data_IF_425616760288
#
_entry.id   IF_425616760288
#
_cell.length_a   1.000
_cell.length_b   1.000
_cell.length_c   1.000
_cell.angle_alpha   90.00
_cell.angle_beta   90.00
_cell.angle_gamma   90.00
#
_symmetry.space_group_name_H-M   'P 1'
#
loop_
_entity.id
_entity.type
_entity.pdbx_description
1 polymer ?
#
# COMPACT_ATOMS: atom_id res chain seq x y z
N UNK A 1 12.19 4.94 17.45
CA UNK A 1 11.54 4.20 16.80
C UNK A 1 11.34 3.77 15.80
N UNK A 2 11.36 2.66 15.10
CA UNK A 2 10.92 2.53 13.57
C UNK A 2 9.63 0.87 13.59
N UNK A 3 9.17 1.39 12.51
CA UNK A 3 7.89 0.38 12.20
C UNK A 3 8.02 0.16 10.65
N UNK A 4 6.59 -0.54 10.70
CA UNK A 4 6.39 -0.59 9.43
C UNK A 4 4.73 -0.73 9.59
N UNK A 5 3.98 -0.55 8.10
CA UNK A 5 2.44 -0.14 7.67
C UNK A 5 2.20 1.37 7.82
N UNK A 6 2.84 1.98 8.00
CA UNK A 6 2.44 3.28 8.13
C UNK A 6 1.15 3.93 8.01
N UNK A 7 -0.05 3.05 9.68
CA UNK A 7 -0.84 3.68 10.04
C UNK A 7 -1.05 5.14 10.74
N UNK A 8 -2.29 5.39 10.31
CA UNK A 8 -2.25 6.74 10.62
C UNK A 8 -1.84 7.31 12.16
N UNK A 9 -2.27 6.25 13.22
CA UNK A 9 -1.62 6.61 14.37
C UNK A 9 -0.38 6.58 14.22
N UNK A 10 0.59 5.71 13.70
CA UNK A 10 1.71 5.73 13.44
C UNK A 10 2.67 7.01 13.14
N UNK A 11 2.03 7.74 11.74
CA UNK A 11 1.88 9.13 11.25
C UNK A 11 1.59 10.09 11.93
N UNK A 12 1.26 9.80 12.88
CA UNK A 12 0.84 10.82 13.90
C UNK A 12 2.23 10.41 15.11
N UNK A 13 2.29 9.96 15.20
CA UNK A 13 3.67 9.84 16.26
C UNK A 13 5.01 10.05 15.33
N UNK A 14 5.26 9.59 14.21
CA UNK A 14 6.14 10.31 13.39
C UNK A 14 6.11 11.71 13.43
N UNK A 15 5.11 12.72 13.05
CA UNK A 15 4.75 13.87 13.48
C UNK A 15 5.11 14.52 15.02
N UNK A 16 4.66 13.49 15.45
CA UNK A 16 5.28 13.76 17.29
C UNK A 16 6.23 14.11 17.95
N UNK A 17 7.14 13.45 16.64
CA UNK A 17 8.64 12.63 17.24
C UNK A 17 8.79 11.84 18.00
N UNK A 18 7.84 11.25 17.98
CA UNK A 18 7.70 10.16 19.01
C UNK A 18 8.51 8.78 18.13
N UNK A 19 8.08 8.24 17.17
CA UNK A 19 8.69 8.18 16.32
C UNK A 19 10.00 8.14 15.03
N UNK A 20 10.78 7.67 15.02
CA UNK A 20 11.94 8.08 13.82
C UNK A 20 11.28 8.08 12.37
N UNK A 21 10.27 7.13 12.03
CA UNK A 21 9.90 6.44 10.59
C UNK A 21 9.49 4.93 11.19
N UNK A 22 8.68 4.72 9.98
CA UNK A 22 7.75 3.91 9.37
C UNK A 22 7.82 3.14 7.79
N UNK A 23 7.21 2.07 7.34
CA UNK A 23 7.48 2.11 6.28
C UNK A 23 5.78 1.95 5.38
N UNK A 24 5.56 2.92 4.48
CA UNK A 24 4.25 2.26 4.24
C UNK A 24 3.72 0.94 3.58
N UNK A 25 3.05 0.01 4.19
CA UNK A 25 2.19 -1.02 3.39
C UNK A 25 0.91 -0.69 2.72
N UNK A 26 1.34 -0.42 1.14
CA UNK A 26 0.08 -0.09 0.72
C UNK A 26 -1.17 -1.09 0.66
N UNK A 27 -2.04 -0.52 1.60
CA UNK A 27 -3.10 -1.09 1.75
C UNK A 27 -4.30 -1.11 0.64
N UNK A 28 -4.53 0.21 0.22
CA UNK A 28 -5.55 0.76 -0.72
C UNK A 28 -5.28 -0.12 -1.97
N UNK A 29 -3.72 -0.08 -2.69
CA UNK A 29 -3.58 -0.91 -4.18
C UNK A 29 -3.71 -2.30 -3.99
N UNK A 30 -3.47 -3.39 -2.50
CA UNK A 30 -3.77 -4.28 -2.50
C UNK A 30 -5.10 -4.88 -2.08
N UNK A 31 -6.23 -3.61 -1.05
CA UNK A 31 -7.18 -4.15 -1.33
C UNK A 31 -7.90 -4.17 -3.09
N UNK A 32 -7.61 -2.70 -3.54
CA UNK A 32 -7.77 -2.85 -5.02
C UNK A 32 -7.37 -4.13 -6.09
N UNK A 33 -6.12 -3.88 -5.98
CA UNK A 33 -5.73 -5.68 -6.86
C UNK A 33 -6.42 -6.73 -6.29
N UNK A 34 -6.58 -6.87 -4.94
CA UNK A 34 -7.23 -7.91 -4.32
C UNK A 34 -8.55 -8.20 -5.27
N UNK A 35 -10.06 -6.92 -5.39
CA UNK A 35 -10.83 -7.29 -5.37
C UNK A 35 -10.89 -7.22 -7.17
N UNK A 36 -10.18 -6.48 -7.95
CA UNK A 36 -10.18 -6.83 -9.43
C UNK A 36 -9.61 -7.87 -9.78
N UNK A 37 -8.37 -8.76 -9.19
CA UNK A 37 -8.73 -9.62 -9.92
C UNK A 37 -9.68 -11.14 -9.48
N UNK A 38 -10.25 -10.38 -8.18
CA UNK A 38 -10.94 -11.44 -7.80
C UNK A 38 -12.14 -11.89 -8.83
N UNK A 39 -12.59 -10.12 -9.12
CA UNK A 39 -13.95 -9.89 -9.85
C UNK A 39 -13.73 -10.55 -11.63
N UNK A 40 -12.32 -10.57 -11.96
CA UNK A 40 -12.16 -11.11 -13.45
C UNK A 40 -12.48 -12.66 -13.07
N UNK A 41 -11.69 -13.08 -12.38
CA UNK A 41 -11.82 -14.73 -12.26
C UNK A 41 -13.28 -15.04 -12.13
N UNK A 42 -13.58 -14.25 -11.54
CA UNK A 42 -15.47 -14.87 -11.15
C UNK A 42 -15.91 -14.94 -12.26
N UNK A 43 -15.71 -13.68 -13.53
CA UNK A 43 -16.13 -13.74 -14.32
C UNK A 43 -15.62 -14.51 -15.58
N UNK A 44 -14.95 -15.29 -15.21
CA UNK A 44 -14.03 -16.28 -16.00
C UNK A 44 -13.32 -15.10 -17.31
N UNK A 45 -12.71 -14.88 -17.36
CA UNK A 45 -11.68 -13.33 -17.76
C UNK A 45 -10.46 -13.97 -17.12
N UNK A 46 -9.41 -13.17 -17.96
CA UNK A 46 -7.87 -13.01 -17.38
C UNK A 46 -7.89 -12.20 -16.43
N UNK A 47 -6.95 -12.44 -15.05
CA UNK A 47 -7.12 -11.90 -14.02
C UNK A 47 -6.80 -10.29 -14.11
N UNK A 48 -6.10 -10.31 -15.03
CA UNK A 48 -5.65 -8.97 -14.81
C UNK A 48 -6.38 -8.14 -16.36
N UNK A 49 -7.31 -8.58 -16.98
CA UNK A 49 -8.04 -7.53 -18.13
C UNK A 49 -8.72 -6.47 -17.36
N UNK A 50 -8.15 -5.28 -17.94
CA UNK A 50 -8.65 -4.16 -17.81
C UNK A 50 -8.31 -3.15 -16.64
N UNK A 51 -7.05 -3.96 -16.27
CA UNK A 51 -6.53 -3.41 -15.34
C UNK A 51 -4.53 -2.95 -15.79
N UNK A 52 -4.40 -1.95 -14.93
CA UNK A 52 -2.74 -2.01 -14.88
C UNK A 52 -1.74 -2.60 -14.13
N UNK A 53 -2.27 -3.47 -13.46
CA UNK A 53 -1.69 -4.86 -12.31
C UNK A 53 -0.68 -5.88 -13.24
N UNK A 54 0.64 -5.58 -12.99
CA UNK A 54 1.26 -6.59 -13.05
C UNK A 54 1.35 -7.68 -12.74
N UNK A 55 1.37 -8.81 -13.28
CA UNK A 55 1.35 -10.25 -12.91
C UNK A 55 2.60 -10.94 -13.10
N UNK A 56 3.09 -11.41 -12.07
CA UNK A 56 4.40 -12.17 -12.41
C UNK A 56 4.10 -13.72 -11.53
N UNK A 57 4.50 -14.66 -12.37
CA UNK A 57 4.18 -16.04 -12.08
C UNK A 57 3.00 -15.74 -10.86
N UNK A 58 1.83 -15.26 -11.40
CA UNK A 58 0.63 -15.20 -10.87
C UNK A 58 0.30 -14.54 -9.39
N UNK A 59 1.52 -13.57 -8.94
CA UNK A 59 2.15 -12.95 -8.40
C UNK A 59 1.61 -11.30 -8.26
N UNK A 60 0.39 -10.62 -7.96
CA UNK A 60 0.80 -9.09 -7.64
C UNK A 60 1.81 -8.40 -6.73
N UNK A 61 2.90 -7.82 -6.86
CA UNK A 61 3.32 -6.99 -5.47
C UNK A 61 3.04 -5.53 -5.78
N UNK A 62 2.61 -5.00 -4.74
CA UNK A 62 2.48 -3.97 -4.31
C UNK A 62 3.78 -3.08 -3.60
N UNK A 63 4.53 -1.99 -4.31
CA UNK A 63 5.96 -1.65 -3.42
C UNK A 63 5.56 -1.10 -2.03
N UNK A 64 6.25 -1.11 -1.17
CA UNK A 64 6.34 -0.15 -0.05
C UNK A 64 7.04 0.81 -0.08
N UNK A 65 6.89 2.40 0.43
CA UNK A 65 7.64 3.27 0.45
C UNK A 65 7.89 3.78 1.84
N UNK A 66 9.29 4.30 2.01
CA UNK A 66 9.55 4.95 3.48
C UNK A 66 9.17 6.09 3.96
N UNK A 67 8.62 5.92 5.41
CA UNK A 67 8.17 7.16 5.32
C UNK A 67 8.76 7.93 6.94
N UNK A 68 8.98 9.14 6.80
CA UNK A 68 9.70 9.97 7.82
C UNK A 68 9.19 11.44 7.82
N UNK A 69 9.81 12.24 8.68
CA UNK A 69 9.45 13.59 8.84
C UNK A 69 9.52 14.55 7.57
N UNK A 70 10.50 13.99 6.71
CA UNK A 70 11.28 14.88 5.51
C UNK A 70 10.11 14.45 4.11
N UNK A 71 9.47 13.48 4.35
CA UNK A 71 8.18 13.37 3.32
C UNK A 71 7.24 13.06 3.90
N UNK A 72 6.75 13.25 4.97
CA UNK A 72 5.40 12.67 5.69
C UNK A 72 4.28 13.52 4.99
N UNK A 73 4.36 14.56 4.57
CA UNK A 73 3.28 15.38 4.15
C UNK A 73 2.05 14.68 3.27
N UNK A 74 3.25 13.82 2.54
CA UNK A 74 2.55 13.17 1.39
C UNK A 74 1.44 12.41 1.71
N UNK A 75 1.87 11.67 2.54
CA UNK A 75 0.74 10.57 3.46
C UNK A 75 -0.41 11.18 4.13
N UNK A 76 -0.05 11.90 5.20
CA UNK A 76 -1.25 12.58 6.15
C UNK A 76 -2.56 12.94 5.51
N UNK A 77 -3.36 12.63 5.99
CA UNK A 77 -4.63 12.62 4.93
C UNK A 77 -5.07 12.39 3.99
N UNK A 78 -4.55 11.33 3.33
CA UNK A 78 -4.83 10.41 2.01
C UNK A 78 -5.73 9.10 2.70
#
# INVERSE_FOLDING_TARGET
MFGVDALPEALALVKSGAMAGTVLNDANNQAKATFDLAKNLADGKPAAEGTNWKIENKIVRVPYVGVDQDNLAQFIGK
#
